data_IF_279236113738
#
_entry.id   IF_279236113738
#
_cell.length_a   1.000
_cell.length_b   1.000
_cell.length_c   1.000
_cell.angle_alpha   90.00
_cell.angle_beta   90.00
_cell.angle_gamma   90.00
#
_symmetry.space_group_name_H-M   'P 1'
#
loop_
_entity.id
_entity.type
_entity.pdbx_description
1 polymer ?
#
# COMPACT_ATOMS: atom_id res chain seq x y z
N UNK A 1 -7.34 -11.22 -4.12
CA UNK A 1 -6.06 -11.11 -4.69
C UNK A 1 -5.23 -9.98 -4.41
N UNK A 2 -3.79 -9.87 -4.38
CA UNK A 2 -3.54 -8.82 -4.06
C UNK A 2 -2.83 -8.47 -5.89
N UNK A 3 -2.40 -7.16 -5.89
CA UNK A 3 -1.92 -6.19 -7.21
C UNK A 3 -0.99 -5.08 -6.58
N UNK A 4 0.26 -5.17 -7.33
CA UNK A 4 1.03 -3.95 -7.22
C UNK A 4 0.44 -2.78 -7.83
N UNK A 5 1.08 -1.44 -7.22
CA UNK A 5 0.92 -0.24 -7.53
C UNK A 5 2.34 0.14 -7.58
N UNK A 6 2.53 0.52 -9.28
CA UNK A 6 3.87 1.27 -8.98
C UNK A 6 4.16 3.16 -9.43
N UNK A 7 3.18 3.55 -9.64
CA UNK A 7 2.62 4.71 -9.46
C UNK A 7 2.04 5.43 -8.49
N UNK A 8 2.78 6.56 -7.77
CA UNK A 8 2.44 7.69 -6.43
C UNK A 8 0.39 7.94 -6.77
N UNK A 9 0.68 8.32 -8.29
CA UNK A 9 -0.51 9.29 -8.38
C UNK A 9 -1.96 8.15 -8.60
N UNK A 10 -1.51 6.60 -9.29
CA UNK A 10 -2.78 5.72 -9.10
C UNK A 10 -2.87 5.64 -7.46
N UNK A 11 -1.75 5.36 -6.63
CA UNK A 11 -2.43 5.38 -5.27
C UNK A 11 -3.16 6.15 -4.71
N UNK A 12 -3.01 7.36 -4.77
CA UNK A 12 -3.42 8.42 -4.46
C UNK A 12 -4.86 8.76 -5.27
N UNK A 13 -5.03 8.21 -6.43
CA UNK A 13 -6.20 7.96 -7.15
C UNK A 13 -7.33 7.40 -6.45
N UNK A 14 -6.65 5.84 -5.88
CA UNK A 14 -7.40 4.39 -5.89
C UNK A 14 -7.72 4.56 -4.31
N UNK A 15 -6.65 5.58 -3.70
CA UNK A 15 -7.21 5.66 -2.03
C UNK A 15 -8.28 6.37 -1.92
N UNK A 16 -8.84 7.55 -2.31
CA UNK A 16 -10.20 8.50 -2.99
C UNK A 16 -11.26 7.63 -3.19
N UNK A 17 -11.33 6.41 -3.47
CA UNK A 17 -12.43 5.73 -4.28
C UNK A 17 -13.60 5.25 -2.87
N UNK A 18 -14.57 5.59 -2.74
CA UNK A 18 -15.74 5.35 -2.04
C UNK A 18 -15.18 3.67 -1.58
N UNK A 19 -14.73 2.42 -2.40
CA UNK A 19 -14.91 1.59 -2.31
C UNK A 19 -13.29 1.00 -1.16
N UNK A 20 -12.56 1.76 -1.04
CA UNK A 20 -10.99 2.47 -0.48
C UNK A 20 -12.02 2.17 1.11
N UNK A 21 -10.87 1.00 1.62
CA UNK A 21 -11.73 0.87 3.03
C UNK A 21 -10.57 0.97 4.46
N UNK A 22 -9.46 0.69 4.64
CA UNK A 22 -8.50 0.63 5.04
C UNK A 22 -7.31 0.59 4.27
N UNK A 23 -6.21 1.09 4.79
CA UNK A 23 -4.62 1.01 4.66
C UNK A 23 -3.98 0.83 5.93
N UNK A 24 -3.29 -0.52 5.41
CA UNK A 24 -2.47 -1.37 6.35
C UNK A 24 -0.76 -1.19 6.26
N UNK A 25 0.05 -0.08 6.77
CA UNK A 25 1.36 0.10 6.56
C UNK A 25 1.72 -0.88 7.48
N UNK A 26 3.15 -1.65 6.75
CA UNK A 26 3.72 -2.19 7.13
C UNK A 26 5.24 -1.86 6.63
N UNK A 27 5.86 -1.66 7.84
CA UNK A 27 7.15 -1.49 8.51
C UNK A 27 8.46 -2.64 8.68
N UNK A 28 8.64 -2.86 7.38
CA UNK A 28 9.86 -4.13 7.31
C UNK A 28 11.55 -3.15 7.70
N UNK A 29 11.71 -3.56 9.12
CA UNK A 29 13.16 -2.98 9.75
C UNK A 29 14.10 -3.74 8.61
N UNK A 30 15.03 -3.14 8.24
CA UNK A 30 16.23 -4.02 7.64
C UNK A 30 17.59 -3.51 8.65
N UNK A 31 18.01 -4.73 9.01
CA UNK A 31 18.63 -4.98 10.18
C UNK A 31 20.29 -3.96 10.87
N UNK A 32 20.73 -3.82 9.00
CA UNK A 32 21.96 -3.14 8.69
C UNK A 32 21.73 -1.66 8.72
N UNK A 33 20.65 -1.39 8.22
CA UNK A 33 20.27 0.57 7.75
C UNK A 33 19.16 0.76 8.55
N UNK A 34 19.58 2.54 8.55
CA UNK A 34 18.60 3.14 9.73
C UNK A 34 17.35 3.13 8.52
N UNK A 35 17.40 3.06 7.44
CA UNK A 35 16.38 2.96 6.44
C UNK A 35 15.51 1.44 6.00
N UNK A 36 14.66 1.35 6.46
CA UNK A 36 13.78 -0.06 6.34
C UNK A 36 12.42 0.49 5.38
N UNK A 37 12.42 -0.72 4.61
CA UNK A 37 11.33 -0.64 3.23
C UNK A 37 9.84 -0.59 4.13
N UNK A 38 9.07 0.46 3.50
CA UNK A 38 7.59 0.25 4.42
C UNK A 38 6.92 -0.02 3.03
N UNK A 39 5.79 -1.29 3.23
CA UNK A 39 4.64 -1.32 2.25
C UNK A 39 3.00 -0.75 2.85
N UNK A 40 2.92 -0.05 1.61
CA UNK A 40 1.54 0.61 2.00
C UNK A 40 0.17 0.00 1.59
N UNK A 41 -0.46 -1.08 2.24
CA UNK A 41 -0.93 -2.13 1.61
C UNK A 41 -2.69 -1.42 2.03
N UNK A 42 -3.21 -0.85 0.82
CA UNK A 42 -4.65 -0.05 0.74
C UNK A 42 -6.03 -1.59 0.37
N UNK A 43 -6.86 -1.64 0.85
CA UNK A 43 -7.77 -2.71 0.59
C UNK A 43 -8.85 -2.12 0.23
N UNK A 44 -9.07 -2.24 -0.73
CA UNK A 44 -9.98 -2.23 -1.65
C UNK A 44 -11.31 -3.72 -1.36
N UNK A 45 -12.65 -3.19 -2.79
CA UNK A 45 -13.46 -4.16 -2.58
C UNK A 45 -12.79 -5.89 -2.87
N UNK A 46 -11.76 -5.32 -4.01
CA UNK A 46 -12.09 -6.72 -4.97
C UNK A 46 -10.03 -6.66 -4.41
N UNK A 47 -9.61 -6.30 -4.64
CA UNK A 47 -7.78 -6.39 -4.62
C UNK A 47 -7.57 -5.82 -3.53
N UNK A 48 -6.38 -6.11 -2.94
CA UNK A 48 -5.48 -5.70 -2.09
C UNK A 48 -4.39 -5.05 -2.59
N UNK A 49 -4.25 -3.90 -2.79
CA UNK A 49 -3.27 -2.93 -3.15
C UNK A 49 -2.12 -3.34 -2.56
N UNK A 50 -0.23 -2.85 -3.15
CA UNK A 50 0.58 -2.87 -2.33
C UNK A 50 1.64 -1.51 -3.11
#
# INVERSE_FOLDING_TARGET
>A
MPKEIKDIKDFLLIARRKDAKSVIIKRNPERNTRQGNTKFKLRASRYLYT
#
